data_IF_541226134254
#
_entry.id   IF_541226134254
#
_cell.length_a   1.000
_cell.length_b   1.000
_cell.length_c   1.000
_cell.angle_alpha   90.00
_cell.angle_beta   90.00
_cell.angle_gamma   90.00
#
_symmetry.space_group_name_H-M   'P 1'
#
loop_
_entity.id
_entity.type
_entity.pdbx_description
1 polymer ?
#
# COMPACT_ATOMS: atom_id res chain seq x y z
N UNK A 1 19.44 -19.21 15.76
CA UNK A 1 19.25 -18.29 14.38
C UNK A 1 18.24 -17.64 14.35
N UNK A 2 17.92 -16.58 14.35
CA UNK A 2 16.77 -16.00 14.35
C UNK A 2 15.86 -15.65 13.11
N UNK A 3 14.59 -15.98 12.95
CA UNK A 3 14.29 -15.87 10.98
C UNK A 3 14.10 -14.36 10.95
N UNK A 4 14.70 -13.62 9.78
CA UNK A 4 14.85 -12.24 9.95
C UNK A 4 13.65 -11.56 8.92
N UNK A 5 13.04 -10.64 9.15
CA UNK A 5 11.95 -10.10 7.96
C UNK A 5 11.52 -8.78 8.31
N UNK A 6 11.37 -7.78 6.80
CA UNK A 6 10.73 -6.80 7.67
C UNK A 6 9.52 -6.30 7.91
N UNK A 7 9.50 -5.21 8.95
CA UNK A 7 8.02 -5.04 9.41
C UNK A 7 7.67 -3.59 8.83
N UNK A 8 6.34 -4.00 8.16
CA UNK A 8 5.58 -2.38 7.36
C UNK A 8 5.94 -1.95 6.27
N UNK A 9 5.89 -1.25 5.58
CA UNK A 9 6.40 -0.46 4.16
C UNK A 9 7.73 -0.01 4.16
N UNK A 10 8.28 -0.05 3.07
CA UNK A 10 9.38 -0.06 2.58
C UNK A 10 9.75 1.03 1.88
N UNK A 11 10.35 2.48 1.82
CA UNK A 11 9.91 3.52 0.51
C UNK A 11 9.24 3.56 -0.85
N UNK A 12 8.44 4.34 -1.47
CA UNK A 12 8.26 4.65 -2.47
C UNK A 12 9.61 4.95 -3.17
N UNK A 13 9.40 4.33 -4.52
CA UNK A 13 10.75 5.18 -5.26
C UNK A 13 9.71 6.54 -5.83
N UNK A 14 10.65 8.05 -6.19
CA UNK A 14 9.86 8.93 -6.18
C UNK A 14 9.64 9.11 -8.20
N UNK A 15 9.70 7.82 -8.49
CA UNK A 15 9.03 7.71 -9.83
C UNK A 15 7.90 7.03 -9.66
N UNK A 16 7.42 6.27 -8.50
CA UNK A 16 5.96 5.69 -8.35
C UNK A 16 5.15 6.23 -7.81
N UNK A 17 5.67 7.08 -6.61
CA UNK A 17 4.99 8.38 -5.80
C UNK A 17 5.42 9.54 -5.16
N UNK A 18 4.59 9.98 -4.79
CA UNK A 18 5.63 11.43 -4.38
C UNK A 18 6.19 11.00 -3.11
N UNK A 19 7.53 11.36 -2.59
CA UNK A 19 8.06 11.34 -1.27
C UNK A 19 8.03 12.05 -0.31
N UNK A 20 7.89 11.86 0.80
CA UNK A 20 7.78 12.57 2.10
C UNK A 20 6.72 13.17 2.79
N UNK A 21 5.31 12.31 1.68
CA UNK A 21 3.88 12.78 2.26
C UNK A 21 3.56 11.61 3.34
N UNK A 22 2.88 11.45 4.21
CA UNK A 22 1.74 10.95 4.66
C UNK A 22 1.18 10.20 3.68
N UNK A 23 0.37 10.71 2.93
CA UNK A 23 -0.67 10.48 1.96
C UNK A 23 0.01 10.78 0.27
N UNK A 24 0.94 9.90 0.02
CA UNK A 24 1.69 9.93 -1.16
C UNK A 24 0.66 10.04 -2.28
N UNK A 25 0.85 11.05 -3.51
CA UNK A 25 -0.18 10.49 -5.12
C UNK A 25 0.83 9.90 -6.15
N UNK A 26 0.60 8.72 -6.93
CA UNK A 26 0.77 8.07 -8.16
C UNK A 26 1.34 9.35 -8.99
N UNK A 27 2.36 9.00 -9.00
CA UNK A 27 3.10 10.00 -10.38
C UNK A 27 2.26 9.20 -11.59
N UNK A 28 1.92 8.26 -11.74
CA UNK A 28 1.18 7.52 -13.02
C UNK A 28 -0.14 7.23 -13.01
N UNK A 29 -0.85 6.89 -14.22
CA UNK A 29 -2.47 6.08 -13.82
C UNK A 29 -2.62 5.05 -15.14
N UNK A 30 -3.30 4.39 -15.09
CA UNK A 30 -4.06 2.90 -15.45
C UNK A 30 -2.64 1.93 -15.67
N UNK A 31 -2.41 1.46 -16.80
CA UNK A 31 -1.80 0.79 -16.99
C UNK A 31 0.14 0.73 -16.56
N UNK A 32 -0.13 1.80 -16.73
CA UNK A 32 1.33 2.44 -16.03
C UNK A 32 1.90 2.91 -15.30
N UNK A 33 0.55 2.90 -14.40
CA UNK A 33 0.94 2.74 -12.87
C UNK A 33 1.03 1.41 -12.05
N UNK A 34 0.32 0.08 -13.07
CA UNK A 34 -0.32 -1.48 -12.60
C UNK A 34 1.53 -1.87 -13.03
N UNK A 35 2.21 -1.37 -14.22
CA UNK A 35 3.97 -2.12 -14.18
C UNK A 35 4.38 -1.22 -13.18
N UNK A 36 4.52 -0.02 -12.81
CA UNK A 36 4.87 1.10 -12.19
C UNK A 36 5.10 0.21 -10.66
N UNK A 37 4.09 0.20 -9.95
CA UNK A 37 3.81 -0.60 -8.80
C UNK A 37 4.42 -2.25 -8.76
N UNK A 38 4.32 -2.70 -10.16
CA UNK A 38 5.22 -4.11 -10.54
C UNK A 38 7.03 -3.99 -10.27
N UNK A 39 6.94 -2.91 -10.88
CA UNK A 39 8.77 -2.77 -11.15
C UNK A 39 9.38 -2.54 -9.22
N UNK A 40 8.81 -1.39 -8.91
CA UNK A 40 8.79 -0.90 -7.78
C UNK A 40 8.92 -2.35 -6.41
N UNK A 41 7.69 -3.49 -7.04
CA UNK A 41 8.11 -4.65 -5.66
C UNK A 41 9.03 -5.44 -6.03
N UNK A 42 9.57 -5.51 -7.10
CA UNK A 42 10.60 -6.76 -8.03
C UNK A 42 12.05 -6.05 -7.15
N UNK A 43 11.89 -4.55 -7.55
CA UNK A 43 13.39 -4.09 -6.86
C UNK A 43 13.23 -4.21 -5.15
N UNK A 44 12.37 -3.94 -4.58
CA UNK A 44 12.43 -4.30 -2.90
C UNK A 44 12.59 -5.52 -2.61
N UNK A 45 11.77 -6.35 -3.40
CA UNK A 45 12.12 -7.83 -3.26
C UNK A 45 13.88 -8.60 -3.54
N UNK A 46 13.80 -7.75 -4.76
CA UNK A 46 15.32 -7.87 -5.16
C UNK A 46 15.88 -7.36 -3.68
N UNK A 47 16.03 -6.04 -3.31
CA UNK A 47 17.31 -5.75 -1.91
C UNK A 47 17.38 -6.59 -0.73
N UNK A 48 15.66 -7.15 -0.73
CA UNK A 48 15.26 -7.74 0.70
C UNK A 48 16.29 -9.64 0.72
N UNK A 49 16.35 -10.35 -0.83
CA UNK A 49 17.15 -11.21 -0.94
C UNK A 49 18.33 -11.20 -0.84
N UNK A 50 19.12 -9.89 -1.61
CA UNK A 50 20.48 -9.60 -1.42
C UNK A 50 20.83 -8.91 -0.20
N UNK A 51 19.90 -8.71 0.71
CA UNK A 51 19.87 -8.09 2.53
C UNK A 51 20.31 -9.84 2.98
N UNK A 52 19.69 -10.86 2.42
CA UNK A 52 19.79 -12.54 3.00
C UNK A 52 18.38 -12.34 4.07
N UNK A 53 17.67 -11.67 3.66
CA UNK A 53 16.16 -11.99 4.60
C UNK A 53 15.37 -13.56 4.28
N UNK A 54 15.19 -14.10 4.97
CA UNK A 54 14.32 -14.94 5.62
C UNK A 54 12.99 -15.02 5.10
N UNK A 55 12.15 -13.62 5.10
CA UNK A 55 11.18 -13.72 4.99
C UNK A 55 11.32 -12.40 3.91
N UNK A 56 10.62 -12.53 2.82
CA UNK A 56 10.56 -11.53 1.83
C UNK A 56 9.13 -10.86 1.85
N UNK A 57 8.99 -9.62 1.67
CA UNK A 57 7.69 -8.98 1.42
C UNK A 57 7.97 -8.10 0.65
N UNK A 58 6.60 -7.67 -0.32
CA UNK A 58 5.91 -6.50 -1.23
C UNK A 58 6.31 -5.21 -0.60
N UNK A 59 6.68 -5.29 0.08
CA UNK A 59 7.50 -3.62 0.84
C UNK A 59 5.90 -2.56 0.58
N UNK A 60 5.09 -3.08 0.54
CA UNK A 60 3.41 -2.76 0.25
C UNK A 60 3.56 -1.06 -0.56
N UNK A 61 4.36 -1.91 -1.92
CA UNK A 61 4.65 -0.90 -2.55
C UNK A 61 3.26 -0.51 -3.70
N UNK A 62 2.34 -1.64 -3.61
CA UNK A 62 1.09 -1.10 -4.50
C UNK A 62 -0.19 -0.61 -3.68
N UNK A 63 0.22 -0.26 -2.53
CA UNK A 63 -0.64 0.42 -1.69
C UNK A 63 -0.23 1.65 -1.65
N UNK A 64 -1.49 2.79 -1.53
CA UNK A 64 -0.55 4.46 -1.44
C UNK A 64 -1.00 4.21 0.56
N UNK A 65 -1.27 3.85 1.37
CA UNK A 65 -1.68 3.78 1.87
C UNK A 65 -1.93 2.74 2.78
N UNK A 66 -1.27 2.44 4.30
CA UNK A 66 -1.27 1.03 4.57
C UNK A 66 -3.04 0.99 5.24
N UNK A 67 -3.44 2.24 5.55
CA UNK A 67 -5.31 2.09 6.15
C UNK A 67 -6.46 1.63 5.03
N UNK A 68 -5.73 2.59 4.04
CA UNK A 68 -6.72 3.76 2.83
C UNK A 68 -6.81 2.63 1.68
N UNK A 69 -5.43 1.70 1.18
CA UNK A 69 -5.06 0.47 0.38
C UNK A 69 -6.39 -0.65 0.75
N UNK A 70 -6.62 -0.86 1.86
CA UNK A 70 -7.68 -1.87 2.15
C UNK A 70 -9.31 -1.02 1.88
N UNK A 71 -9.49 0.07 2.94
CA UNK A 71 -11.03 0.45 2.69
C UNK A 71 -11.48 0.88 1.75
N UNK A 72 -10.41 1.41 1.00
CA UNK A 72 -10.95 1.43 -0.65
C UNK A 72 -11.83 0.61 -1.60
N UNK A 73 -11.48 -0.49 -1.01
CA UNK A 73 -12.19 -1.93 -1.39
C UNK A 73 -13.51 -2.15 -0.60
N UNK A 74 -13.66 -1.43 0.42
CA UNK A 74 -15.04 -1.85 1.13
C UNK A 74 -15.92 -0.76 0.61
N UNK A 75 -17.60 -1.17 -0.12
CA UNK A 75 -18.69 -0.61 -0.09
C UNK A 75 -18.99 -0.15 0.97
N UNK A 76 -19.77 0.90 1.24
CA UNK A 76 -20.51 1.64 1.91
C UNK A 76 -19.90 2.91 2.94
N UNK A 77 -18.59 3.03 2.17
CA UNK A 77 -17.53 3.96 2.84
C UNK A 77 -17.84 5.12 1.57
N UNK A 78 -17.87 6.31 1.90
CA UNK A 78 -17.50 7.76 1.09
C UNK A 78 -16.47 8.20 1.15
N UNK A 79 -16.00 8.26 0.00
CA UNK A 79 -14.23 8.91 -0.03
C UNK A 79 -14.35 10.40 -0.81
N UNK A 80 -15.56 10.36 -1.46
CA UNK A 80 -15.57 11.98 -1.62
C UNK A 80 -16.24 12.58 -0.88
N UNK A 81 -16.90 13.09 0.14
CA UNK A 81 -17.42 13.47 0.75
C UNK A 81 -16.97 13.63 2.41
N UNK A 82 -15.40 13.68 2.66
CA UNK A 82 -14.90 13.54 4.00
C UNK A 82 -15.18 14.26 4.90
N UNK A 83 -15.02 13.95 6.06
CA UNK A 83 -15.42 14.99 6.87
C UNK A 83 -13.61 15.28 7.57
N UNK A 84 -13.29 16.59 8.23
CA UNK A 84 -12.48 16.58 9.67
C UNK A 84 -13.01 16.05 10.45
N UNK A 85 -11.59 15.26 10.97
CA UNK A 85 -11.10 15.01 12.12
C UNK A 85 -10.74 15.35 12.66
N UNK A 86 -10.10 15.25 14.38
CA UNK A 86 -8.56 15.48 14.97
C UNK A 86 -8.59 14.30 15.61
N UNK A 87 -7.01 14.14 14.59
CA UNK A 87 -6.13 12.63 14.78
C UNK A 87 -5.02 13.22 16.45
N UNK A 88 -5.36 12.05 17.15
CA UNK A 88 -4.03 11.97 18.11
C UNK A 88 -4.24 12.52 18.89
N UNK A 89 -5.74 12.42 19.64
CA UNK A 89 -6.14 13.84 21.05
C UNK A 89 -5.90 15.20 20.42
N UNK A 90 -6.55 15.11 18.87
CA UNK A 90 -6.27 16.68 17.90
C UNK A 90 -5.10 17.15 18.04
N UNK A 91 -4.19 16.86 17.87
CA UNK A 91 -2.75 16.90 17.65
C UNK A 91 -2.73 17.30 15.93
N UNK A 92 -3.10 17.05 15.47
CA UNK A 92 -3.60 17.43 13.75
C UNK A 92 -4.59 17.20 13.35
N UNK A 93 -5.35 17.90 12.56
CA UNK A 93 -6.60 17.35 11.39
C UNK A 93 -6.61 16.91 10.26
N UNK A 94 -7.15 15.81 10.13
CA UNK A 94 -7.34 14.92 8.57
C UNK A 94 -8.73 15.03 8.33
N UNK A 95 -8.75 14.95 6.81
CA UNK A 95 -10.07 14.77 5.52
C UNK A 95 -9.86 12.87 6.33
N UNK A 96 -11.33 12.42 7.11
CA UNK A 96 -11.27 11.23 6.39
C UNK A 96 -12.30 10.98 5.74
N UNK A 97 -12.35 9.35 5.47
CA UNK A 97 -13.87 8.84 4.86
C UNK A 97 -15.23 8.83 5.66
N UNK A 98 -16.34 8.41 5.27
CA UNK A 98 -17.29 8.08 6.21
C UNK A 98 -18.07 7.06 5.80
N UNK A 99 -18.37 6.35 6.88
CA UNK A 99 -19.27 5.18 6.95
C UNK A 99 -20.65 6.00 6.51
N UNK A 100 -20.75 5.45 5.27
CA UNK A 100 -22.46 6.29 4.93
C UNK A 100 -23.39 4.65 4.48
N UNK A 101 -23.09 3.45 4.68
CA UNK A 101 -23.78 2.55 4.20
C UNK A 101 -23.84 0.76 5.08
N UNK A 102 -23.58 0.07 5.00
CA UNK A 102 -23.41 -1.03 5.75
C UNK A 102 -22.23 -1.50 4.89
N UNK A 103 -21.34 -2.09 5.56
CA UNK A 103 -20.03 -2.14 4.86
C UNK A 103 -19.72 -3.79 4.50
N UNK A 104 -19.44 -3.59 2.96
CA UNK A 104 -19.49 -5.03 1.97
C UNK A 104 -18.06 -4.96 1.63
N UNK A 105 -17.14 -5.92 1.26
CA UNK A 105 -15.84 -6.15 0.69
C UNK A 105 -16.25 -6.42 -1.16
N UNK A 106 -15.94 -5.28 -1.63
CA UNK A 106 -15.90 -5.92 -3.21
C UNK A 106 -15.03 -6.98 -3.54
N UNK A 107 -14.23 -7.40 -3.34
CA UNK A 107 -13.87 -8.83 -3.67
C UNK A 107 -12.53 -8.91 -2.70
N UNK A 108 -11.26 -9.88 -3.13
CA UNK A 108 -9.97 -9.99 -2.84
C UNK A 108 -9.09 -8.75 -2.48
N UNK A 109 -9.14 -7.76 -1.24
CA UNK A 109 -8.32 -6.96 -1.32
C UNK A 109 -7.03 -7.13 -1.91
N UNK A 110 -6.35 -7.81 -1.08
CA UNK A 110 -4.33 -7.74 -1.60
C UNK A 110 -4.81 -9.39 -2.88
N UNK A 111 -5.65 -9.20 -3.70
CA UNK A 111 -5.00 -10.71 -4.75
C UNK A 111 -3.77 -10.40 -5.30
N UNK A 112 -3.80 -8.99 -5.68
CA UNK A 112 -2.77 -8.62 -6.90
C UNK A 112 -1.23 -8.95 -6.28
N UNK A 113 -1.47 -8.30 -5.14
CA UNK A 113 -0.03 -8.30 -4.28
C UNK A 113 0.69 -9.36 -4.39
N UNK A 114 -0.43 -10.05 -3.76
CA UNK A 114 0.01 -11.77 -3.14
C UNK A 114 0.22 -12.64 -5.03
N UNK A 115 -0.43 -12.26 -5.47
CA UNK A 115 -0.34 -12.86 -6.88
C UNK A 115 1.02 -12.01 -7.82
N UNK A 116 1.35 -11.40 -7.40
CA UNK A 116 2.75 -10.17 -8.09
C UNK A 116 3.90 -11.29 -7.19
N UNK A 117 4.04 -11.35 -5.92
CA UNK A 117 4.88 -11.48 -4.91
C UNK A 117 5.20 -12.57 -5.96
N UNK A 118 4.23 -13.93 -5.10
CA UNK A 118 4.71 -15.11 -6.00
C UNK A 118 5.13 -15.11 -7.06
N UNK A 119 5.07 -14.48 -7.99
CA UNK A 119 5.32 -14.47 -9.86
C UNK A 119 6.42 -13.80 -9.75
N UNK A 120 7.37 -13.21 -8.46
CA UNK A 120 8.73 -12.78 -8.73
C UNK A 120 9.38 -13.30 -7.37
N UNK A 121 8.97 -13.74 -6.74
CA UNK A 121 10.20 -14.91 -6.22
C UNK A 121 10.36 -16.33 -6.36
N UNK A 122 11.71 -16.43 -7.02
CA UNK A 122 11.84 -17.65 -7.37
C UNK A 122 11.67 -18.54 -6.17
N UNK A 123 11.04 -20.18 -6.44
CA UNK A 123 11.35 -21.31 -5.80
C UNK A 123 12.17 -22.26 -6.20
#
# INVERSE_FOLDING_TARGET
>A
MFTTAIAGSLPKPAWLAETEKLWPQWTTQGPELQQAKADATLLWIKAQEDAGLDVIGDGEQARQHFVHGFVEQVEGIDFVNKVTMGIRNNRYDAQVPQVIAPLRLKGRVHAFEAQLALSLIHI
#
